data_IF_809922377879
#
_entry.id   IF_809922377879
#
_cell.length_a   1.000
_cell.length_b   1.000
_cell.length_c   1.000
_cell.angle_alpha   90.00
_cell.angle_beta   90.00
_cell.angle_gamma   90.00
#
_symmetry.space_group_name_H-M   'P 1'
#
loop_
_entity.id
_entity.type
_entity.pdbx_description
1 polymer ?
#
# COMPACT_ATOMS: atom_id res chain seq x y z
N UNK A 1 -18.81 -10.11 2.80
CA UNK A 1 -18.42 -10.00 3.98
C UNK A 1 -17.49 -8.41 4.79
N UNK A 2 -18.68 -7.87 5.00
CA UNK A 2 -17.96 -6.69 5.71
C UNK A 2 -16.94 -6.62 6.87
N UNK A 3 -15.54 -6.06 6.59
CA UNK A 3 -14.62 -6.10 7.38
C UNK A 3 -15.20 -4.73 8.44
N UNK A 4 -15.57 -5.34 9.69
CA UNK A 4 -16.20 -4.45 10.89
C UNK A 4 -14.67 -4.42 11.64
N UNK A 5 -13.97 -2.98 11.78
CA UNK A 5 -13.08 -2.66 13.13
C UNK A 5 -13.85 -3.15 14.17
N UNK A 6 -14.11 -4.03 14.99
CA UNK A 6 -14.96 -4.13 15.94
C UNK A 6 -13.92 -3.40 17.45
N UNK A 7 -12.93 -3.57 17.24
CA UNK A 7 -11.54 -2.58 18.01
C UNK A 7 -10.92 -1.89 17.23
N UNK A 8 -9.88 -1.15 18.04
CA UNK A 8 -8.75 -0.22 17.60
C UNK A 8 -7.62 -1.12 17.45
N UNK A 9 -7.46 -2.57 18.10
CA UNK A 9 -6.24 -3.41 17.62
C UNK A 9 -6.82 -3.80 16.39
N UNK A 10 -7.82 -4.10 15.87
CA UNK A 10 -8.39 -4.41 14.34
C UNK A 10 -7.95 -3.63 13.60
N UNK A 11 -8.06 -2.39 13.79
CA UNK A 11 -7.65 -1.24 12.82
C UNK A 11 -6.04 -1.26 12.63
N UNK A 12 -5.52 -1.28 14.45
CA UNK A 12 -3.62 -1.01 14.25
C UNK A 12 -3.49 -2.38 13.33
N UNK A 13 -4.16 -3.49 13.86
CA UNK A 13 -3.25 -4.83 12.40
C UNK A 13 -3.54 -4.56 11.50
N UNK A 14 -4.52 -4.10 10.65
CA UNK A 14 -4.85 -3.88 9.24
C UNK A 14 -3.84 -2.85 8.29
N UNK A 15 -3.82 -1.62 9.86
CA UNK A 15 -2.40 -0.57 9.18
C UNK A 15 -1.09 -1.41 8.93
N UNK A 16 -0.87 -1.97 9.94
CA UNK A 16 0.56 -2.69 10.13
C UNK A 16 0.28 -3.76 8.87
N UNK A 17 -0.65 -4.77 8.84
CA UNK A 17 -0.37 -5.08 7.30
C UNK A 17 -0.51 -4.49 5.88
N UNK A 18 -1.23 -3.43 5.91
CA UNK A 18 -0.93 -2.29 4.85
C UNK A 18 0.38 -1.82 4.92
N UNK A 19 0.88 -1.52 5.98
CA UNK A 19 2.46 -0.90 5.68
C UNK A 19 3.45 -2.24 5.83
N UNK A 20 3.35 -2.99 5.94
CA UNK A 20 4.01 -4.12 5.44
C UNK A 20 3.85 -4.68 4.02
N UNK A 21 2.60 -4.62 3.38
CA UNK A 21 2.15 -5.05 1.52
C UNK A 21 3.20 -3.74 1.15
N UNK A 22 3.15 -2.95 1.22
CA UNK A 22 3.71 -1.37 0.65
C UNK A 22 5.15 -1.41 0.96
N UNK A 23 5.80 -2.16 2.09
CA UNK A 23 7.12 -1.81 2.21
C UNK A 23 8.25 -2.18 1.24
N UNK A 24 7.70 -2.81 1.05
CA UNK A 24 9.07 -3.19 -0.43
C UNK A 24 9.35 -2.54 -1.69
N UNK A 25 8.76 -1.36 -1.71
CA UNK A 25 8.05 -0.31 -2.95
C UNK A 25 7.94 0.91 -3.05
N UNK A 26 7.97 1.05 -1.44
CA UNK A 26 7.57 2.53 -1.34
C UNK A 26 9.57 3.18 -0.46
N UNK A 27 9.30 3.96 -0.50
CA UNK A 27 10.50 4.95 0.35
C UNK A 27 10.46 4.54 1.82
N UNK A 28 9.54 5.49 1.95
CA UNK A 28 8.75 4.87 3.74
C UNK A 28 7.31 4.60 4.33
N UNK A 29 7.03 3.90 4.94
CA UNK A 29 5.84 4.24 5.30
C UNK A 29 5.46 4.07 7.08
N UNK A 30 4.94 5.00 7.22
CA UNK A 30 4.20 5.66 8.62
C UNK A 30 3.01 5.40 9.23
N UNK A 31 2.89 4.53 10.23
CA UNK A 31 1.39 4.46 10.92
C UNK A 31 0.83 5.60 11.83
N UNK A 32 0.10 5.78 11.19
CA UNK A 32 -1.12 6.94 11.88
C UNK A 32 -2.06 6.26 12.95
N UNK A 33 -2.02 5.42 14.04
CA UNK A 33 -2.86 4.52 14.84
C UNK A 33 -4.11 5.90 14.94
N UNK A 34 -3.74 6.92 15.64
CA UNK A 34 -4.98 8.30 15.83
C UNK A 34 -5.59 8.27 15.48
N UNK A 35 -5.57 8.21 13.58
CA UNK A 35 -6.07 9.05 12.72
C UNK A 35 -6.61 7.70 11.91
N UNK A 36 -6.29 6.32 12.06
CA UNK A 36 -6.43 5.34 11.44
C UNK A 36 -6.02 5.37 10.30
N UNK A 37 -4.54 5.92 10.04
CA UNK A 37 -4.01 5.96 8.67
C UNK A 37 -2.85 6.03 8.40
N UNK A 38 -2.56 5.68 7.03
CA UNK A 38 -1.18 5.75 6.75
C UNK A 38 -0.21 6.77 6.04
N UNK A 39 0.66 7.05 6.38
CA UNK A 39 1.59 8.27 5.33
C UNK A 39 2.44 7.07 4.64
N UNK A 40 2.62 6.98 3.58
CA UNK A 40 3.34 6.84 2.28
C UNK A 40 4.43 7.40 1.79
N UNK A 41 5.28 7.49 1.62
CA UNK A 41 6.79 8.07 1.14
C UNK A 41 6.55 7.25 -0.28
N UNK A 42 6.69 7.90 -1.42
CA UNK A 42 7.11 7.10 -2.98
C UNK A 42 8.54 7.93 -3.04
N UNK A 43 8.99 6.92 -3.85
CA UNK A 43 10.29 6.45 -4.47
C UNK A 43 10.49 7.76 -5.10
N UNK A 44 9.26 8.92 -5.88
CA UNK A 44 9.56 9.86 -6.56
C UNK A 44 9.26 11.26 -5.55
N UNK A 45 9.79 10.69 -3.89
CA UNK A 45 9.29 12.06 -3.12
C UNK A 45 8.06 12.59 -2.62
N UNK A 46 6.88 12.04 -3.25
CA UNK A 46 5.38 12.37 -2.96
C UNK A 46 4.92 11.59 -1.89
N UNK A 47 4.15 12.57 -0.74
CA UNK A 47 3.64 11.76 0.08
C UNK A 47 2.39 11.13 -0.13
N UNK A 48 2.18 10.60 0.32
CA UNK A 48 0.04 9.78 0.16
C UNK A 48 0.20 9.52 1.33
N UNK A 49 -1.20 9.65 2.32
CA UNK A 49 -2.08 9.61 2.81
C UNK A 49 -2.98 8.92 2.93
N UNK A 50 -3.09 7.82 3.34
CA UNK A 50 -4.20 6.68 2.96
C UNK A 50 -4.92 6.20 4.58
N UNK A 51 -6.38 6.76 4.61
CA UNK A 51 -7.29 6.04 6.08
C UNK A 51 -7.64 4.74 5.45
N UNK A 52 -7.66 4.03 6.68
CA UNK A 52 -8.32 2.42 6.51
C UNK A 52 -9.58 2.63 7.02
N UNK A 53 -10.85 2.13 6.59
CA UNK A 53 -12.35 1.94 6.48
C UNK A 53 -12.95 0.82 6.87
N UNK A 54 -13.88 0.62 6.84
CA UNK A 54 -14.64 -0.59 7.17
C UNK A 54 -15.17 -1.04 5.73
N UNK A 55 -15.42 -0.16 4.65
CA UNK A 55 -15.31 -0.44 3.29
C UNK A 55 -14.16 -0.80 2.53
N UNK A 56 -12.64 -0.10 2.99
CA UNK A 56 -11.75 -0.53 2.47
C UNK A 56 -10.56 0.90 2.43
N UNK A 57 -10.01 1.01 1.60
CA UNK A 57 -8.63 2.00 1.85
C UNK A 57 -8.96 3.08 1.24
N UNK A 58 -9.06 4.42 1.60
CA UNK A 58 -9.49 5.76 1.26
C UNK A 58 -8.19 6.32 0.67
N UNK A 59 -8.07 7.25 0.09
CA UNK A 59 -6.66 8.14 -0.44
C UNK A 59 -7.36 9.26 0.07
N UNK A 60 -7.02 9.70 0.91
CA UNK A 60 -7.34 10.95 1.72
C UNK A 60 -6.61 12.50 1.55
N UNK A 61 -4.78 12.29 1.24
CA UNK A 61 -4.46 13.26 0.75
C UNK A 61 -2.70 12.65 0.27
N UNK A 62 -2.92 13.85 -0.86
CA UNK A 62 -1.30 13.46 -1.80
C UNK A 62 -0.33 14.81 -0.81
N UNK A 63 1.34 15.10 -1.95
CA UNK A 63 1.54 16.27 -1.52
C UNK A 63 1.46 17.40 -2.46
N UNK A 64 1.40 16.21 -3.94
CA UNK A 64 0.11 17.14 -4.68
C UNK A 64 -0.61 17.86 -4.98
N UNK A 65 -0.93 18.04 -3.99
CA UNK A 65 -2.81 18.57 -3.33
C UNK A 65 -3.63 18.26 -4.35
N UNK A 66 -3.27 17.26 -5.23
CA UNK A 66 -4.64 16.86 -6.30
C UNK A 66 -5.81 16.40 -5.32
N UNK A 67 -7.11 16.96 -5.43
CA UNK A 67 -8.20 16.31 -5.01
C UNK A 67 -8.55 15.12 -5.36
N UNK A 68 -8.34 14.05 -4.88
CA UNK A 68 -8.59 12.75 -5.61
C UNK A 68 -10.33 12.30 -4.95
N UNK A 69 -10.96 12.17 -6.26
CA UNK A 69 -11.95 11.61 -5.91
C UNK A 69 -12.18 9.92 -5.25
N UNK A 70 -12.78 10.03 -3.92
CA UNK A 70 -12.86 9.20 -2.68
C UNK A 70 -13.07 8.06 -3.32
N UNK A 71 -12.31 7.10 -4.01
CA UNK A 71 -12.51 5.97 -4.07
C UNK A 71 -12.22 5.08 -2.63
N UNK A 72 -12.78 3.99 -3.04
CA UNK A 72 -12.80 2.71 -2.47
C UNK A 72 -11.71 1.59 -2.50
N UNK A 73 -11.49 1.35 -1.96
CA UNK A 73 -10.22 0.11 -2.68
C UNK A 73 -10.02 -0.97 -1.74
N UNK A 74 -9.80 -2.37 -2.05
CA UNK A 74 -9.82 -3.12 -1.55
C UNK A 74 -8.53 -3.12 -0.52
N UNK A 75 -7.45 -2.71 -1.01
CA UNK A 75 -5.93 -2.53 -0.67
C UNK A 75 -5.54 -1.28 -0.79
N UNK A 76 -4.48 -1.56 0.62
CA UNK A 76 -3.88 -0.02 0.40
C UNK A 76 -2.77 0.17 -1.17
N UNK A 77 -2.24 -1.25 -1.47
CA UNK A 77 -1.49 -1.16 -2.90
C UNK A 77 -2.22 -1.21 -3.97
N UNK A 78 -3.98 -1.23 -3.81
CA UNK A 78 -4.70 -0.41 -5.04
C UNK A 78 -4.98 0.80 -4.64
N UNK A 79 -5.02 1.51 -3.43
CA UNK A 79 -5.11 2.67 -3.53
C UNK A 79 -3.65 3.35 -4.01
N UNK A 80 -2.79 2.96 -3.70
CA UNK A 80 -1.30 3.85 -3.99
C UNK A 80 -0.90 3.47 -5.16
N UNK A 81 -1.57 2.63 -6.13
CA UNK A 81 -1.60 2.36 -7.73
C UNK A 81 -2.73 3.45 -8.53
N UNK A 82 -3.54 3.70 -7.90
CA UNK A 82 -4.52 4.57 -8.20
C UNK A 82 -4.17 6.31 -8.48
N UNK A 83 -2.94 6.39 -7.30
CA UNK A 83 -2.47 7.74 -7.29
C UNK A 83 -1.14 7.79 -7.66
N UNK A 84 -0.33 6.80 -8.36
CA UNK A 84 1.12 6.91 -8.45
C UNK A 84 1.12 5.45 -9.37
N UNK A 85 1.55 6.02 -10.36
CA UNK A 85 2.15 5.13 -11.60
C UNK A 85 3.09 4.73 -11.57
N UNK A 86 4.18 5.50 -10.60
CA UNK A 86 5.32 4.84 -10.02
C UNK A 86 5.43 3.23 -9.16
N UNK A 87 4.67 3.96 -8.53
CA UNK A 87 4.71 2.79 -7.64
C UNK A 87 3.92 1.41 -8.10
N UNK A 88 3.38 1.21 -9.23
CA UNK A 88 2.44 0.56 -9.71
C UNK A 88 4.02 -0.07 -10.52
N UNK A 89 4.50 0.67 -11.37
CA UNK A 89 5.90 -0.14 -11.71
C UNK A 89 7.08 -0.72 -10.94
N UNK A 90 7.14 0.31 -9.76
CA UNK A 90 8.25 -0.09 -9.24
C UNK A 90 7.80 -1.82 -8.70
N UNK A 91 6.29 -1.80 -8.06
CA UNK A 91 5.93 -3.19 -7.41
C UNK A 91 6.16 -3.83 -9.17
N UNK A 92 5.49 -3.97 -9.84
CA UNK A 92 5.74 -5.00 -11.24
C UNK A 92 7.11 -5.25 -11.15
N UNK A 93 8.22 -4.07 -11.35
CA UNK A 93 9.74 -4.71 -11.31
C UNK A 93 10.02 -5.51 -10.41
N UNK A 94 9.73 -5.44 -9.29
CA UNK A 94 9.83 -6.05 -7.80
C UNK A 94 8.93 -7.82 -8.34
N UNK A 95 7.95 -7.44 -8.72
CA UNK A 95 7.26 -9.21 -8.96
C UNK A 95 8.36 -9.68 -10.23
N UNK A 96 8.76 -9.06 -11.34
CA UNK A 96 9.20 -9.81 -12.18
C UNK A 96 11.21 -10.26 -11.79
N UNK A 97 11.15 -9.47 -10.67
CA UNK A 97 12.28 -9.80 -10.33
C UNK A 97 12.56 -11.17 -9.75
N UNK A 98 11.35 -11.39 -9.11
CA UNK A 98 11.14 -12.16 -8.01
C UNK A 98 10.62 -13.54 -8.70
N UNK A 99 10.28 -13.30 -9.59
CA UNK A 99 9.52 -14.53 -10.79
C UNK A 99 10.91 -15.13 -11.40
N UNK A 100 11.94 -14.21 -11.68
CA UNK A 100 13.04 -14.59 -12.65
C UNK A 100 14.16 -15.25 -11.57
N UNK A 101 14.16 -14.44 -10.49
CA UNK A 101 14.74 -15.42 -9.66
C UNK A 101 14.42 -16.84 -9.01
N UNK A 102 12.96 -17.34 -9.08
CA UNK A 102 12.53 -18.52 -9.07
C UNK A 102 12.98 -19.46 -10.36
N UNK A 103 12.67 -18.85 -11.34
CA UNK A 103 12.48 -19.68 -12.28
C UNK A 103 14.56 -20.18 -12.74
N UNK A 104 15.31 -19.05 -11.91
CA UNK A 104 16.82 -19.56 -12.23
C UNK A 104 17.16 -20.48 -11.11
N UNK A 105 16.27 -20.88 -9.75
CA UNK A 105 16.49 -21.49 -8.48
C UNK A 105 15.86 -22.80 -9.18
N UNK A 106 14.42 -23.00 -9.86
CA UNK A 106 14.20 -24.58 -10.44
C UNK A 106 15.05 -24.82 -11.56
N UNK A 107 15.92 -24.29 -12.36
CA UNK A 107 16.94 -24.89 -13.13
C UNK A 107 18.02 -25.66 -12.28
N UNK A 108 18.12 -25.34 -11.09
CA UNK A 108 19.48 -25.75 -10.14
C UNK A 108 19.01 -27.39 -9.39
N UNK A 109 17.87 -28.02 -9.74
CA UNK A 109 17.17 -28.98 -8.87
C UNK A 109 16.88 -30.10 -9.63
N UNK A 110 17.59 -30.33 -10.59
CA UNK A 110 17.86 -31.84 -11.65
C UNK A 110 19.37 -32.47 -11.10
#
# INVERSE_FOLDING_TARGET
MARGFSSKEALHKELLQGQQEVSNFVMSCSVHTERGALEVALLEGHTVMLEASIQGWHVVQTSENKELNGGVFESVVSALFAVSKKAKEAHTSLLFEALSKLAEESDQTE
#
